data_IF_368864327999
#
_entry.id   IF_368864327999
#
_cell.length_a   1.000
_cell.length_b   1.000
_cell.length_c   1.000
_cell.angle_alpha   90.00
_cell.angle_beta   90.00
_cell.angle_gamma   90.00
#
_symmetry.space_group_name_H-M   'P 1'
#
loop_
_entity.id
_entity.type
_entity.pdbx_description
1 polymer ?
#
# COMPACT_ATOMS: atom_id res chain seq x y z
N UNK A 1 20.63 -19.27 -67.33
CA UNK A 1 21.10 -17.54 -67.28
C UNK A 1 19.89 -16.71 -66.90
N UNK A 2 20.82 -16.02 -66.21
CA UNK A 2 20.16 -15.28 -64.48
C UNK A 2 19.05 -14.28 -65.02
N UNK A 3 17.71 -14.80 -64.93
CA UNK A 3 16.98 -13.49 -64.85
C UNK A 3 16.93 -12.02 -63.98
N UNK A 4 17.54 -11.21 -64.36
CA UNK A 4 17.87 -9.53 -64.00
C UNK A 4 16.61 -9.24 -63.56
N UNK A 5 16.48 -9.44 -61.84
CA UNK A 5 15.61 -8.75 -61.08
C UNK A 5 15.03 -7.12 -62.01
N UNK A 6 14.06 -7.05 -62.41
CA UNK A 6 13.22 -5.78 -62.94
C UNK A 6 12.77 -4.84 -61.37
N UNK A 7 13.58 -4.38 -60.82
CA UNK A 7 13.01 -3.25 -59.55
C UNK A 7 11.91 -2.64 -59.93
N UNK A 8 10.69 -2.98 -59.50
CA UNK A 8 9.50 -1.93 -59.29
C UNK A 8 9.34 -0.92 -58.68
N UNK A 9 9.03 0.30 -59.51
CA UNK A 9 8.96 1.42 -58.77
C UNK A 9 7.96 1.27 -57.45
N UNK A 10 7.17 0.34 -57.27
CA UNK A 10 6.52 -0.43 -55.46
C UNK A 10 7.52 -0.23 -54.53
N UNK A 11 8.88 -1.01 -55.27
CA UNK A 11 9.72 -1.88 -54.56
C UNK A 11 10.96 -0.49 -54.02
N UNK A 12 10.95 0.98 -54.96
CA UNK A 12 11.56 1.52 -54.42
C UNK A 12 10.87 2.14 -53.14
N UNK A 13 9.53 2.65 -53.61
CA UNK A 13 8.58 3.49 -52.87
C UNK A 13 8.68 2.57 -50.92
N UNK A 14 8.61 1.01 -51.12
CA UNK A 14 8.78 0.27 -49.83
C UNK A 14 9.51 0.44 -49.01
N UNK A 15 11.01 0.56 -49.40
CA UNK A 15 12.50 0.47 -49.19
C UNK A 15 12.40 1.64 -48.81
N UNK A 16 12.03 2.83 -49.21
CA UNK A 16 12.29 4.27 -48.55
C UNK A 16 11.42 4.85 -47.10
N UNK A 17 10.24 3.99 -47.44
CA UNK A 17 9.52 4.12 -46.17
C UNK A 17 10.04 3.44 -45.07
N UNK A 18 10.92 2.28 -45.31
CA UNK A 18 11.29 1.34 -44.37
C UNK A 18 12.43 2.16 -44.03
N UNK A 19 13.27 2.44 -44.60
CA UNK A 19 14.29 2.96 -43.89
C UNK A 19 13.87 4.38 -43.56
N UNK A 20 13.21 4.95 -43.71
CA UNK A 20 12.32 6.44 -43.31
C UNK A 20 12.25 6.02 -42.11
N UNK A 21 11.31 4.92 -41.59
CA UNK A 21 10.70 4.52 -40.77
C UNK A 21 11.99 3.66 -39.22
N UNK A 22 12.80 3.66 -39.86
CA UNK A 22 14.32 2.99 -39.52
C UNK A 22 14.95 4.04 -38.78
N UNK A 23 14.91 4.90 -39.58
CA UNK A 23 15.99 6.69 -39.59
C UNK A 23 14.96 7.23 -38.12
N UNK A 24 13.90 7.12 -38.40
CA UNK A 24 12.69 7.88 -37.44
C UNK A 24 12.75 6.92 -36.04
N UNK A 25 13.26 6.11 -35.58
CA UNK A 25 13.30 5.14 -34.23
C UNK A 25 14.36 5.63 -33.26
N UNK A 26 13.84 5.42 -32.41
CA UNK A 26 14.54 5.93 -31.18
C UNK A 26 15.30 4.93 -30.79
N UNK A 27 16.40 4.45 -31.40
CA UNK A 27 17.07 3.35 -30.83
C UNK A 27 17.75 3.85 -29.68
N UNK A 28 17.06 2.66 -28.63
CA UNK A 28 17.94 2.57 -27.02
C UNK A 28 19.24 1.79 -27.42
N UNK A 29 20.19 2.38 -26.67
CA UNK A 29 21.52 1.94 -26.82
C UNK A 29 21.70 1.79 -25.21
N UNK A 30 21.44 0.48 -24.75
CA UNK A 30 22.02 -0.14 -23.62
C UNK A 30 23.09 0.31 -23.01
N UNK A 31 23.83 0.70 -21.68
CA UNK A 31 25.38 0.42 -21.47
C UNK A 31 25.26 0.21 -20.33
N UNK A 32 26.69 -0.50 -19.81
CA UNK A 32 26.60 -0.73 -18.44
C UNK A 32 27.87 0.00 -17.64
N UNK A 33 27.17 0.54 -17.18
CA UNK A 33 28.12 1.68 -15.64
C UNK A 33 28.44 0.87 -14.59
N UNK A 34 29.32 1.18 -13.79
CA UNK A 34 29.70 0.78 -12.78
C UNK A 34 29.28 1.76 -11.70
N UNK A 35 28.32 1.18 -11.16
CA UNK A 35 27.61 2.00 -9.84
C UNK A 35 28.62 2.27 -8.91
N UNK A 36 28.70 3.97 -8.77
CA UNK A 36 30.04 3.70 -7.75
C UNK A 36 28.96 4.51 -6.47
N UNK A 37 27.85 4.81 -6.54
CA UNK A 37 26.72 4.83 -5.06
C UNK A 37 26.80 4.25 -3.98
N UNK A 38 27.01 4.49 -2.93
CA UNK A 38 27.55 4.05 -1.87
C UNK A 38 26.92 4.49 -0.98
N UNK A 39 25.96 3.59 0.50
CA UNK A 39 25.07 3.78 1.17
C UNK A 39 23.49 4.76 0.64
N UNK A 40 23.41 4.83 -0.50
CA UNK A 40 22.21 5.19 -1.20
C UNK A 40 20.92 4.14 -0.47
N UNK A 41 19.47 5.23 -0.66
CA UNK A 41 18.38 4.68 -0.57
C UNK A 41 18.20 4.24 -1.85
N UNK A 42 17.44 2.91 -1.95
CA UNK A 42 16.19 2.84 -3.19
C UNK A 42 14.87 3.32 -2.92
N UNK A 43 14.14 3.66 -4.13
CA UNK A 43 12.58 3.68 -4.08
C UNK A 43 12.24 3.26 -4.90
N UNK A 44 11.32 2.34 -4.54
CA UNK A 44 10.50 1.27 -4.74
C UNK A 44 9.02 1.36 -4.99
N UNK A 45 9.04 1.82 -6.66
CA UNK A 45 7.10 2.08 -6.78
C UNK A 45 6.36 0.70 -6.97
N UNK A 46 5.19 0.85 -6.49
CA UNK A 46 4.75 -0.19 -6.69
C UNK A 46 2.92 0.29 -6.44
N UNK A 47 2.20 -0.25 -6.99
CA UNK A 47 0.57 -0.27 -7.44
C UNK A 47 0.37 -1.78 -7.76
N UNK A 48 -0.05 -2.61 -6.45
CA UNK A 48 -0.74 -4.13 -6.29
C UNK A 48 -2.28 -4.17 -5.45
N UNK A 49 -2.86 -4.66 -6.43
CA UNK A 49 -4.43 -5.28 -5.86
C UNK A 49 -4.60 -6.61 -5.68
N UNK A 50 -4.69 -6.69 -4.26
CA UNK A 50 -5.27 -7.91 -3.45
C UNK A 50 -6.81 -7.91 -3.30
N UNK A 51 -7.62 -8.64 -4.01
CA UNK A 51 -9.08 -8.60 -4.33
C UNK A 51 -9.83 -9.10 -3.14
N UNK A 52 -9.24 -10.19 -2.42
CA UNK A 52 -10.10 -10.93 -1.78
C UNK A 52 -9.34 -10.95 -0.19
N UNK A 53 -8.48 -9.53 0.02
CA UNK A 53 -7.70 -9.40 1.06
C UNK A 53 -7.82 -8.46 1.92
N UNK A 54 -9.29 -7.42 2.99
CA UNK A 54 -8.89 -6.52 3.47
C UNK A 54 -7.36 -5.40 3.73
N UNK A 55 -7.62 -4.37 3.56
CA UNK A 55 -6.18 -3.40 3.97
C UNK A 55 -6.03 -3.00 5.03
N UNK A 56 -7.25 -3.70 6.25
CA UNK A 56 -6.99 -3.81 7.65
C UNK A 56 -5.88 -4.80 7.85
N UNK A 57 -5.89 -6.22 7.54
CA UNK A 57 -4.98 -7.67 7.65
C UNK A 57 -4.28 -7.18 6.88
N UNK A 58 -3.96 -6.50 5.70
CA UNK A 58 -2.26 -6.65 4.59
C UNK A 58 -1.48 -5.85 5.07
N UNK A 59 -0.54 -6.66 5.78
CA UNK A 59 0.70 -5.92 6.28
C UNK A 59 2.22 -5.88 4.72
N UNK A 60 2.86 -4.76 5.36
CA UNK A 60 4.07 -4.52 3.81
C UNK A 60 5.23 -4.66 5.03
N UNK A 61 6.20 -5.49 5.11
CA UNK A 61 6.87 -5.81 5.85
C UNK A 61 8.61 -5.92 5.31
N UNK A 62 9.83 -4.89 4.94
CA UNK A 62 11.05 -4.70 5.03
C UNK A 62 12.09 -5.34 5.81
N UNK A 63 12.90 -6.04 4.84
CA UNK A 63 14.18 -6.55 5.43
C UNK A 63 15.13 -6.43 4.77
N UNK A 64 16.40 -6.19 5.47
CA UNK A 64 17.53 -6.32 4.46
C UNK A 64 18.63 -7.14 5.18
N UNK A 65 19.56 -7.20 4.76
CA UNK A 65 20.74 -8.10 5.51
C UNK A 65 21.66 -7.32 5.84
N UNK A 66 21.33 -6.04 6.42
CA UNK A 66 21.78 -4.75 7.05
C UNK A 66 20.88 -5.28 8.89
N UNK A 67 19.98 -5.84 8.56
CA UNK A 67 19.35 -6.34 9.53
C UNK A 67 18.45 -5.41 9.96
N UNK A 68 18.11 -3.98 9.25
CA UNK A 68 17.06 -3.60 9.55
C UNK A 68 15.89 -3.88 8.90
N UNK A 69 14.63 -4.23 9.96
CA UNK A 69 13.27 -4.41 9.64
C UNK A 69 12.22 -3.12 9.84
N UNK A 70 11.75 -2.77 8.98
CA UNK A 70 10.61 -2.25 8.94
C UNK A 70 9.57 -2.98 8.84
N UNK A 71 8.57 -3.40 10.24
CA UNK A 71 7.11 -3.84 10.42
C UNK A 71 6.11 -2.98 10.04
N UNK A 72 4.96 -2.91 9.02
CA UNK A 72 3.99 -2.26 8.95
C UNK A 72 4.44 -1.22 8.15
N UNK A 73 5.55 -1.20 7.03
CA UNK A 73 5.56 0.23 6.49
C UNK A 73 4.33 1.24 5.90
N UNK A 74 4.25 1.93 6.74
CA UNK A 74 3.06 3.24 6.37
C UNK A 74 3.78 4.51 5.45
N UNK A 75 4.80 4.84 5.40
CA UNK A 75 5.78 5.80 4.98
C UNK A 75 5.98 5.81 3.33
N UNK A 76 5.11 6.52 3.00
CA UNK A 76 4.86 6.74 1.37
C UNK A 76 4.19 5.83 0.69
N UNK A 77 4.14 4.83 1.38
CA UNK A 77 2.57 3.73 0.85
C UNK A 77 1.37 3.76 1.88
N UNK A 78 -0.08 3.89 0.59
CA UNK A 78 -1.59 4.27 0.95
C UNK A 78 -1.86 2.89 0.64
N UNK A 79 -2.70 2.43 1.56
CA UNK A 79 -3.10 1.30 1.29
C UNK A 79 -5.33 1.80 1.17
N UNK A 80 -5.75 1.40 -0.26
CA UNK A 80 -7.05 1.69 -0.75
C UNK A 80 -7.94 0.90 -0.48
N UNK A 81 -8.68 0.87 0.16
CA UNK A 81 -10.30 0.00 0.58
C UNK A 81 -11.08 -0.09 -0.97
N UNK A 82 -10.69 -1.29 -1.40
CA UNK A 82 -11.88 -1.76 -2.92
C UNK A 82 -12.66 -2.50 -2.22
N UNK A 83 -14.26 -1.83 -3.16
CA UNK A 83 -15.11 -2.81 -3.19
C UNK A 83 -15.01 -4.52 -3.22
N UNK A 84 -16.33 -5.31 -3.19
CA UNK A 84 -15.79 -7.03 -3.60
C UNK A 84 -15.68 -6.96 -5.36
N UNK A 85 -14.82 -8.40 -5.18
CA UNK A 85 -14.09 -8.10 -6.81
C UNK A 85 -15.38 -8.20 -7.68
N UNK A 86 -16.51 -9.05 -7.31
CA UNK A 86 -17.63 -9.94 -7.49
C UNK A 86 -18.62 -8.21 -7.48
N UNK A 87 -17.92 -7.20 -7.68
CA UNK A 87 -18.68 -5.54 -7.69
C UNK A 87 -18.03 -4.66 -8.74
N UNK A 88 -16.53 -5.33 -9.03
CA UNK A 88 -15.50 -4.62 -9.96
C UNK A 88 -14.35 -4.34 -9.42
N UNK A 89 -14.25 -4.32 -8.08
CA UNK A 89 -13.18 -3.69 -7.45
C UNK A 89 -13.44 -2.01 -7.21
N UNK A 90 -14.23 -1.60 -7.04
CA UNK A 90 -14.01 0.07 -6.92
C UNK A 90 -13.55 0.66 -6.01
N UNK A 91 -12.96 1.50 -5.89
CA UNK A 91 -12.10 2.31 -4.69
C UNK A 91 -13.28 2.78 -3.81
N UNK A 92 -12.76 2.75 -2.85
CA UNK A 92 -14.24 2.72 -1.45
C UNK A 92 -13.42 4.17 -0.55
N UNK A 93 -13.97 5.47 -1.42
CA UNK A 93 -13.75 6.66 -0.76
C UNK A 93 -13.80 7.10 0.55
N UNK A 94 -12.90 6.77 1.41
CA UNK A 94 -12.67 7.22 2.36
C UNK A 94 -12.48 8.87 2.05
N UNK A 95 -13.89 9.52 2.07
CA UNK A 95 -13.78 10.58 2.30
C UNK A 95 -14.18 11.45 3.90
N UNK A 96 -13.49 10.93 4.79
CA UNK A 96 -13.59 11.02 6.32
C UNK A 96 -12.87 12.36 6.48
N UNK A 97 -12.52 13.44 5.56
CA UNK A 97 -12.01 14.68 6.09
C UNK A 97 -12.42 16.19 5.14
N UNK A 98 -13.10 15.84 4.35
CA UNK A 98 -13.82 17.00 3.70
C UNK A 98 -15.18 17.65 3.81
N UNK A 99 -16.07 16.90 4.46
CA UNK A 99 -17.09 17.27 4.73
C UNK A 99 -17.84 17.90 6.16
N UNK A 100 -16.52 18.12 7.00
CA UNK A 100 -16.27 19.11 7.82
C UNK A 100 -16.65 20.72 7.82
N UNK A 101 -15.90 20.73 6.84
CA UNK A 101 -15.36 22.69 5.92
C UNK A 101 -16.66 22.73 5.57
N UNK A 102 -17.85 21.98 4.83
CA UNK A 102 -19.14 22.39 4.19
C UNK A 102 -19.79 23.01 5.41
N UNK A 103 -19.64 22.37 6.69
CA UNK A 103 -20.79 23.00 7.56
C UNK A 103 -19.85 24.01 8.40
N UNK A 104 -18.96 24.04 8.27
CA UNK A 104 -18.89 24.95 9.25
C UNK A 104 -19.09 26.83 8.96
N UNK A 105 -19.00 26.95 7.18
CA UNK A 105 -18.94 27.77 6.12
C UNK A 105 -20.32 28.11 5.48
N UNK A 106 -21.43 27.05 6.58
CA UNK A 106 -23.15 27.75 6.76
C UNK A 106 -23.74 28.04 7.62
N UNK A 107 -23.03 28.00 9.22
CA UNK A 107 -23.39 28.81 10.09
C UNK A 107 -22.64 29.88 10.59
N UNK A 108 -23.06 31.12 10.23
CA UNK A 108 -22.39 32.04 10.69
C UNK A 108 -22.96 32.59 12.27
N UNK A 109 -23.24 31.81 12.83
CA UNK A 109 -24.03 32.89 14.29
C UNK A 109 -23.23 31.52 15.06
N UNK A 110 -22.38 30.75 15.22
CA UNK A 110 -21.63 29.79 16.17
C UNK A 110 -20.69 31.23 17.23
N UNK A 111 -20.72 32.51 16.95
CA UNK A 111 -19.78 33.23 17.50
C UNK A 111 -19.79 33.35 19.14
N UNK A 112 -21.15 33.77 19.49
CA UNK A 112 -21.28 33.92 20.71
C UNK A 112 -21.77 32.88 21.81
N UNK A 113 -21.44 31.51 21.53
CA UNK A 113 -21.81 30.43 22.66
C UNK A 113 -20.75 29.77 23.02
N UNK A 114 -19.30 30.12 22.99
CA UNK A 114 -18.24 29.33 23.00
C UNK A 114 -17.70 30.46 24.12
N UNK A 115 -18.14 29.89 25.53
CA UNK A 115 -17.28 29.80 26.53
C UNK A 115 -17.74 28.68 27.74
N UNK A 116 -18.23 27.56 27.29
CA UNK A 116 -18.75 26.67 28.14
C UNK A 116 -18.81 25.21 28.01
N UNK A 117 -17.68 24.62 27.17
CA UNK A 117 -17.37 23.39 26.80
C UNK A 117 -15.90 23.07 27.34
N UNK A 118 -15.23 24.06 28.36
CA UNK A 118 -14.45 22.96 28.72
C UNK A 118 -14.66 22.06 30.03
N UNK A 119 -15.82 21.20 29.15
CA UNK A 119 -15.74 20.04 30.09
C UNK A 119 -14.53 19.41 30.04
N UNK A 120 -13.74 19.55 31.19
CA UNK A 120 -12.10 18.83 31.39
C UNK A 120 -12.81 17.62 31.69
N UNK A 121 -13.29 16.59 31.36
CA UNK A 121 -13.92 14.93 31.22
C UNK A 121 -12.07 14.68 31.81
N UNK A 122 -11.40 14.32 33.14
CA UNK A 122 -10.89 13.43 33.11
C UNK A 122 -11.05 11.96 32.12
N UNK A 123 -10.90 12.16 31.07
CA UNK A 123 -10.35 10.93 30.45
C UNK A 123 -9.32 10.27 31.14
N UNK A 124 -9.07 8.99 31.54
CA UNK A 124 -8.45 8.45 31.92
C UNK A 124 -8.23 7.45 30.25
N UNK A 125 -6.42 7.74 29.91
CA UNK A 125 -6.61 7.39 28.16
C UNK A 125 -7.34 6.17 28.43
N UNK A 126 -8.05 6.04 27.86
CA UNK A 126 -8.99 4.86 27.28
C UNK A 126 -7.61 4.13 25.87
N UNK A 127 -6.83 3.39 26.26
CA UNK A 127 -5.59 2.73 25.10
C UNK A 127 -7.05 2.01 23.54
N UNK A 128 -6.32 2.41 22.26
CA UNK A 128 -7.43 2.10 21.64
C UNK A 128 -7.13 0.82 21.58
N UNK A 129 -7.54 -0.48 20.49
CA UNK A 129 -7.66 -1.59 19.87
C UNK A 129 -6.19 -2.24 19.49
N UNK A 130 -5.83 -0.51 18.51
CA UNK A 130 -4.38 -1.21 17.57
C UNK A 130 -3.43 -1.09 18.87
N UNK A 131 -3.03 -0.52 19.92
CA UNK A 131 -2.02 -0.40 20.95
C UNK A 131 -1.87 -1.75 21.20
N UNK A 132 -3.24 -2.71 22.30
CA UNK A 132 -3.13 -3.86 21.63
C UNK A 132 -2.77 -5.00 20.79
N UNK A 133 -3.37 -4.68 19.98
CA UNK A 133 -2.64 -5.57 19.04
C UNK A 133 -1.04 -5.47 18.73
N UNK A 134 -0.62 -4.10 19.11
CA UNK A 134 1.10 -3.61 18.96
C UNK A 134 1.83 -4.42 20.41
N UNK A 135 1.24 -4.37 21.50
CA UNK A 135 1.31 -5.30 22.67
C UNK A 135 1.31 -6.91 22.40
N UNK A 136 0.68 -7.23 21.48
CA UNK A 136 0.68 -8.67 21.61
C UNK A 136 1.77 -9.22 20.75
N UNK A 137 1.61 -8.11 19.85
CA UNK A 137 3.37 -8.22 18.40
C UNK A 137 4.44 -8.61 18.91
N UNK A 138 4.44 -7.41 20.21
CA UNK A 138 6.23 -7.25 20.65
C UNK A 138 6.05 -8.10 21.54
N UNK A 139 5.09 -9.32 22.01
CA UNK A 139 5.68 -10.57 22.63
C UNK A 139 5.61 -11.53 21.91
N UNK A 140 5.69 -11.42 20.80
CA UNK A 140 5.47 -12.88 19.60
C UNK A 140 3.85 -13.71 19.46
N UNK A 141 3.01 -12.95 20.53
CA UNK A 141 1.27 -13.35 20.58
C UNK A 141 1.04 -13.45 19.26
N UNK A 142 -0.15 -13.94 19.24
CA UNK A 142 -1.04 -13.97 18.20
C UNK A 142 -2.36 -13.08 18.98
N UNK A 143 -3.11 -12.69 18.10
CA UNK A 143 -4.24 -11.46 18.69
C UNK A 143 -5.51 -12.42 18.15
N UNK A 144 -5.27 -12.43 17.74
CA UNK A 144 -7.13 -13.30 16.77
C UNK A 144 -7.83 -11.93 16.89
N UNK A 145 -9.14 -12.59 17.20
CA UNK A 145 -10.43 -11.55 16.70
C UNK A 145 -10.49 -10.46 17.67
N UNK A 146 -9.57 -10.72 18.90
CA UNK A 146 -9.88 -10.07 20.34
C UNK A 146 -10.81 -10.34 21.35
N UNK A 147 -11.18 -11.26 21.32
CA UNK A 147 -12.01 -12.15 22.74
C UNK A 147 -11.86 -11.59 23.64
N UNK A 148 -12.92 -11.62 24.26
CA UNK A 148 -12.66 -10.99 25.98
C UNK A 148 -11.95 -10.11 26.25
N UNK A 149 -11.61 -8.81 25.03
CA UNK A 149 -10.77 -7.47 25.43
C UNK A 149 -11.91 -6.52 25.44
N UNK A 150 -12.31 -5.82 26.52
CA UNK A 150 -13.31 -4.31 26.20
C UNK A 150 -13.30 -3.56 25.19
N UNK A 151 -11.81 -3.68 25.09
CA UNK A 151 -11.30 -2.66 23.94
C UNK A 151 -12.01 -2.84 22.57
N UNK A 152 -11.90 -3.86 22.44
CA UNK A 152 -12.26 -4.71 20.96
C UNK A 152 -13.73 -4.63 20.98
N UNK A 153 -14.77 -5.23 21.99
CA UNK A 153 -15.97 -5.22 21.76
C UNK A 153 -16.75 -3.75 21.33
N UNK A 154 -15.77 -2.42 22.48
CA UNK A 154 -16.43 -1.05 22.04
C UNK A 154 -15.50 -0.56 20.99
N UNK A 155 -14.75 -1.35 20.43
CA UNK A 155 -14.76 -0.50 19.03
C UNK A 155 -15.35 -1.25 17.75
N UNK A 156 -15.66 -2.48 18.31
CA UNK A 156 -16.85 -3.06 16.96
C UNK A 156 -15.70 -3.81 16.44
N UNK A 157 -14.27 -4.60 17.42
CA UNK A 157 -13.44 -4.74 15.86
C UNK A 157 -13.43 -5.98 15.20
N UNK A 158 -14.14 -6.60 15.98
CA UNK A 158 -14.70 -8.32 15.04
C UNK A 158 -15.13 -8.04 14.16
N UNK A 159 -16.27 -7.47 13.99
CA UNK A 159 -17.43 -6.95 13.32
C UNK A 159 -17.23 -6.09 12.19
N UNK A 160 -16.21 -5.12 12.30
CA UNK A 160 -15.44 -4.35 11.38
C UNK A 160 -14.76 -5.01 10.62
N UNK A 161 -14.01 -6.58 10.89
CA UNK A 161 -13.23 -7.37 10.25
C UNK A 161 -14.07 -8.00 9.24
N UNK A 162 -15.07 -8.86 10.23
CA UNK A 162 -15.97 -9.09 9.34
C UNK A 162 -16.64 -8.54 8.18
N UNK A 163 -17.17 -7.38 8.21
CA UNK A 163 -17.92 -6.54 7.36
C UNK A 163 -17.12 -6.21 5.77
N UNK A 164 -15.51 -5.99 6.27
CA UNK A 164 -14.50 -6.19 5.54
C UNK A 164 -14.14 -7.62 4.53
N UNK A 165 -14.58 -8.43 5.17
CA UNK A 165 -13.97 -9.89 4.37
C UNK A 165 -13.83 -10.48 2.91
N UNK A 166 -14.82 -9.48 2.41
CA UNK A 166 -14.91 -9.88 1.18
C UNK A 166 -14.39 -8.56 0.03
N UNK A 167 -13.85 -7.52 0.93
CA UNK A 167 -13.24 -6.23 0.35
C UNK A 167 -11.66 -6.85 -0.49
N UNK A 168 -11.44 -5.68 -0.92
CA UNK A 168 -9.76 -5.96 -1.41
C UNK A 168 -9.09 -5.02 -0.90
N UNK A 169 -8.38 -4.82 -1.09
CA UNK A 169 -6.83 -3.41 -1.01
C UNK A 169 -5.88 -3.44 -2.18
N UNK A 170 -6.12 -2.03 -2.44
CA UNK A 170 -5.12 -1.54 -3.21
C UNK A 170 -4.06 -1.20 -2.62
N UNK A 171 -2.87 -1.23 -2.40
CA UNK A 171 -1.51 -1.13 -2.15
C UNK A 171 -0.94 -0.02 -3.19
N UNK A 172 -0.02 1.38 -3.18
CA UNK A 172 -0.10 1.72 -3.80
C UNK A 172 1.08 2.85 -3.49
N UNK A 173 2.58 3.59 -3.76
CA UNK A 173 3.26 4.48 -3.25
C UNK A 173 4.61 3.99 -3.07
N UNK A 174 5.28 4.56 -2.73
CA UNK A 174 6.88 4.40 -2.92
C UNK A 174 7.08 3.85 -1.72
N UNK A 175 8.54 3.05 -1.68
CA UNK A 175 8.85 2.41 -0.59
C UNK A 175 10.57 2.83 -0.83
N UNK A 176 11.03 3.62 0.54
CA UNK A 176 12.26 3.84 0.76
C UNK A 176 13.07 2.88 1.06
N UNK A 177 13.50 1.94 0.95
CA UNK A 177 14.89 0.88 1.45
C UNK A 177 16.69 0.89 1.39
N UNK A 178 16.94 0.85 1.54
CA UNK A 178 18.61 0.62 1.90
C UNK A 178 18.79 -0.43 0.13
N UNK A 179 20.48 0.58 -0.39
CA UNK A 179 19.94 -0.40 -1.88
C UNK A 179 21.11 -1.22 -1.64
N UNK A 180 20.99 -2.37 -0.72
CA UNK A 180 21.43 -3.47 -0.76
C UNK A 180 20.36 -4.87 -0.72
N UNK A 181 21.26 -6.14 -0.61
CA UNK A 181 20.30 -6.85 -0.84
C UNK A 181 19.43 -7.54 0.45
N UNK A 182 17.49 -7.34 -0.06
CA UNK A 182 16.83 -7.59 1.05
C UNK A 182 15.69 -8.15 0.20
N UNK A 183 14.51 -8.40 0.84
CA UNK A 183 13.36 -8.43 0.65
C UNK A 183 11.91 -7.53 1.23
N UNK A 184 11.18 -7.42 0.46
CA UNK A 184 9.91 -7.14 1.16
C UNK A 184 9.10 -8.22 1.05
N UNK A 185 7.76 -8.29 1.81
CA UNK A 185 6.63 -9.24 1.75
C UNK A 185 5.45 -8.34 1.83
N UNK A 186 4.54 -9.00 1.06
CA UNK A 186 3.23 -8.76 1.89
C UNK A 186 2.47 -9.37 2.17
N UNK A 187 1.84 -9.84 3.70
CA UNK A 187 1.04 -10.93 3.63
C UNK A 187 -0.30 -10.21 4.59
N UNK A 188 -1.59 -10.82 4.82
CA UNK A 188 -2.53 -11.02 5.83
C UNK A 188 -1.99 -11.03 7.06
N UNK A 189 -2.77 -10.68 7.96
CA UNK A 189 -2.29 -10.50 9.31
C UNK A 189 -1.11 -9.97 10.08
N UNK A 190 -0.96 -9.33 11.00
CA UNK A 190 0.23 -8.97 12.22
C UNK A 190 1.04 -9.71 12.08
N UNK A 191 2.36 -9.20 11.50
CA UNK A 191 3.50 -9.57 11.40
C UNK A 191 4.55 -9.58 12.70
N UNK A 192 4.87 -10.17 13.42
CA UNK A 192 6.31 -10.30 14.45
C UNK A 192 7.17 -10.84 13.91
N UNK A 193 8.10 -10.69 14.61
CA UNK A 193 9.70 -11.36 14.74
C UNK A 193 9.77 -11.69 16.01
N UNK A 194 10.50 -12.70 16.09
CA UNK A 194 11.23 -13.50 17.05
C UNK A 194 12.68 -14.17 16.64
N UNK A 195 13.75 -13.16 16.66
CA UNK A 195 15.32 -13.49 16.52
C UNK A 195 15.00 -13.59 14.97
N UNK A 196 15.60 -14.92 14.55
CA UNK A 196 16.16 -15.51 13.02
C UNK A 196 14.50 -15.01 12.19
N UNK A 197 13.03 -15.39 13.19
CA UNK A 197 11.88 -15.99 12.27
C UNK A 197 10.84 -14.76 12.17
N UNK A 198 10.34 -14.15 11.06
CA UNK A 198 9.62 -13.38 10.79
C UNK A 198 7.91 -14.08 10.61
N UNK A 199 7.18 -13.75 11.21
CA UNK A 199 5.62 -14.69 11.35
C UNK A 199 4.64 -13.59 10.99
N UNK A 200 3.72 -14.38 10.20
CA UNK A 200 2.21 -13.36 10.17
C UNK A 200 1.31 -14.51 10.52
N UNK A 201 0.57 -13.52 11.57
CA UNK A 201 -0.67 -14.31 12.85
C UNK A 201 -1.82 -14.20 11.32
N UNK A 202 -2.15 -15.32 10.49
CA UNK A 202 -3.02 -15.62 9.71
C UNK A 202 -4.50 -15.98 10.48
N UNK A 203 -4.90 -16.09 11.46
CA UNK A 203 -5.67 -16.70 12.55
C UNK A 203 -7.07 -15.62 11.71
N UNK A 204 -6.87 -14.60 11.43
CA UNK A 204 -8.24 -13.65 11.14
C UNK A 204 -8.26 -13.15 9.71
N UNK A 205 -7.64 -14.23 9.22
CA UNK A 205 -7.59 -14.21 7.37
C UNK A 205 -8.82 -15.37 7.10
N UNK A 206 -8.80 -16.62 7.83
CA UNK A 206 -9.28 -17.48 7.33
C UNK A 206 -10.91 -17.83 8.11
#
# INVERSE_FOLDING_TARGET
MAAKSRFTRLDAFTKTVDEARINRRITVHPELVVDKGRGEKMEIHLNITFPKIPCELLTLDVMDVSGEQQVGVMHGVKKVRLTPQEEGGKVIDNYGFGSLLILILRTAVFATVLPLLQMRKSQAAVIPVRKYEEAYASVSWAFGRGENVEQCEREHYSERLDSQRKEGCRIEGGLRVNKVIGNFHIAPGRSFTNGNMHVHDLNNYF
#
